data_IF_302886661056
#
_entry.id   IF_302886661056
#
_cell.length_a   1.000
_cell.length_b   1.000
_cell.length_c   1.000
_cell.angle_alpha   90.00
_cell.angle_beta   90.00
_cell.angle_gamma   90.00
#
_symmetry.space_group_name_H-M   'P 1'
#
loop_
_entity.id
_entity.type
_entity.pdbx_description
1 polymer ?
#
# COMPACT_ATOMS: atom_id res chain seq x y z
N UNK A 1 -21.32 2.63 5.79
CA UNK A 1 -20.88 2.69 4.61
C UNK A 1 -19.81 3.72 4.49
N UNK A 2 -19.23 4.58 5.16
CA UNK A 2 -18.58 5.52 5.93
C UNK A 2 -17.65 5.03 6.40
N UNK A 3 -17.73 3.78 7.24
CA UNK A 3 -17.15 2.73 7.93
C UNK A 3 -15.60 2.05 6.45
N UNK A 4 -15.82 1.95 5.56
CA UNK A 4 -14.70 1.23 4.93
C UNK A 4 -14.36 2.37 4.62
N UNK A 5 -14.37 3.45 4.72
CA UNK A 5 -13.52 4.36 3.88
C UNK A 5 -12.84 5.05 4.86
N UNK A 6 -13.65 5.53 5.63
CA UNK A 6 -13.02 5.47 7.70
C UNK A 6 -11.51 4.42 7.44
N UNK A 7 -12.45 2.77 7.77
CA UNK A 7 -11.21 2.30 7.90
C UNK A 7 -9.72 2.23 6.96
N UNK A 8 -10.47 1.98 5.81
CA UNK A 8 -9.35 2.01 5.13
C UNK A 8 -7.99 3.34 5.37
N UNK A 9 -9.20 4.70 5.27
CA UNK A 9 -8.18 5.94 5.63
C UNK A 9 -6.97 5.49 6.67
N UNK A 10 -7.57 4.78 7.85
CA UNK A 10 -7.17 4.36 9.00
C UNK A 10 -5.76 3.42 8.85
N UNK A 11 -6.06 2.65 8.07
CA UNK A 11 -4.91 1.90 7.43
C UNK A 11 -3.67 2.20 6.34
N UNK A 12 -3.83 3.15 5.64
CA UNK A 12 -3.32 4.02 4.80
C UNK A 12 -2.39 4.82 6.09
N UNK A 13 -2.81 5.83 7.08
CA UNK A 13 -2.36 6.45 7.84
C UNK A 13 -1.17 5.29 8.51
N UNK A 14 -1.88 4.37 9.51
CA UNK A 14 -0.85 3.66 9.77
C UNK A 14 0.14 3.01 9.32
N UNK A 15 -0.01 2.49 7.36
CA UNK A 15 1.29 2.55 6.49
C UNK A 15 2.21 3.07 5.97
N UNK A 16 1.80 4.48 6.34
CA UNK A 16 2.29 5.62 6.05
C UNK A 16 3.40 6.07 7.19
N UNK A 17 2.65 5.75 8.48
CA UNK A 17 3.75 6.35 9.62
C UNK A 17 4.78 5.30 10.11
N UNK A 18 4.16 4.02 9.50
CA UNK A 18 5.10 2.69 9.23
C UNK A 18 6.52 3.02 8.53
N UNK A 19 6.21 3.21 7.21
CA UNK A 19 6.74 3.63 5.80
C UNK A 19 7.62 4.69 6.45
N UNK A 20 7.40 6.05 6.99
CA UNK A 20 8.46 7.14 7.25
C UNK A 20 8.89 6.72 8.36
N UNK A 21 8.63 6.39 9.21
CA UNK A 21 9.33 5.76 10.33
C UNK A 21 10.73 4.07 9.99
N UNK A 22 10.49 4.01 8.85
CA UNK A 22 11.68 3.14 7.82
C UNK A 22 12.83 4.03 7.56
N UNK A 23 12.28 5.53 7.18
CA UNK A 23 13.62 6.43 7.06
C UNK A 23 14.11 7.16 8.33
N UNK A 24 15.49 7.05 8.29
CA UNK A 24 16.51 7.81 9.50
C UNK A 24 17.13 9.66 8.76
N UNK A 25 16.52 9.57 7.65
CA UNK A 25 17.15 11.28 7.13
C UNK A 25 16.08 11.12 5.68
N UNK A 26 16.92 12.30 4.95
CA UNK A 26 16.37 12.50 3.70
C UNK A 26 16.48 11.96 2.35
N UNK A 27 17.38 10.44 2.88
CA UNK A 27 17.96 10.19 1.28
C UNK A 27 17.79 8.59 1.79
N UNK A 28 17.49 8.02 2.78
CA UNK A 28 17.08 6.56 3.36
C UNK A 28 15.88 6.20 2.73
N UNK A 29 14.93 6.85 2.02
CA UNK A 29 14.06 6.35 1.44
C UNK A 29 13.72 5.55 0.45
N UNK A 30 15.08 5.10 0.05
CA UNK A 30 15.32 4.60 -1.24
C UNK A 30 16.07 3.45 -0.88
N UNK A 31 15.80 2.18 -1.41
CA UNK A 31 16.43 0.96 -1.23
C UNK A 31 17.24 0.34 -2.56
N UNK A 32 18.06 -0.39 -2.00
CA UNK A 32 18.61 -1.30 -3.29
C UNK A 32 19.34 -2.69 -2.74
N UNK A 33 19.00 -3.57 -3.28
CA UNK A 33 19.62 -4.90 -3.09
C UNK A 33 21.16 -5.18 -3.73
N UNK A 34 21.95 -5.86 -2.54
CA UNK A 34 23.36 -5.77 -3.31
C UNK A 34 23.65 -7.39 -2.85
N UNK A 35 24.17 -7.58 -4.03
CA UNK A 35 24.82 -9.05 -4.11
C UNK A 35 26.15 -8.61 -2.60
N UNK A 36 26.40 -9.89 -2.43
CA UNK A 36 27.78 -10.32 -2.53
C UNK A 36 29.29 -9.89 -3.07
N UNK A 37 29.57 -9.14 -2.72
CA UNK A 37 31.09 -8.91 -3.97
C UNK A 37 32.22 -9.95 -3.40
N UNK A 38 32.39 -10.64 -2.17
CA UNK A 38 33.63 -11.54 -1.99
C UNK A 38 32.53 -12.58 -1.15
N UNK A 39 33.36 -14.17 -1.31
CA UNK A 39 32.44 -15.15 -0.92
C UNK A 39 32.01 -15.26 0.45
N UNK A 40 32.84 -14.17 1.54
CA UNK A 40 32.17 -14.63 2.77
C UNK A 40 31.18 -13.44 3.26
N UNK A 41 31.05 -12.45 1.86
CA UNK A 41 29.96 -11.83 2.01
C UNK A 41 28.68 -11.77 1.99
N UNK A 42 27.41 -10.98 2.04
CA UNK A 42 25.92 -11.34 2.83
C UNK A 42 25.66 -10.67 1.32
N UNK A 43 24.20 -10.86 0.70
CA UNK A 43 23.13 -10.01 0.26
C UNK A 43 22.85 -8.89 1.53
N UNK A 44 23.12 -7.30 0.91
CA UNK A 44 22.35 -6.62 1.58
C UNK A 44 21.29 -5.98 1.19
N UNK A 45 20.94 -5.16 2.03
CA UNK A 45 19.72 -3.72 1.53
C UNK A 45 20.28 -3.04 1.90
N UNK A 46 20.51 -2.11 1.28
CA UNK A 46 20.98 -0.65 1.75
C UNK A 46 20.22 0.13 1.49
N UNK A 47 20.34 1.65 1.85
CA UNK A 47 19.70 3.11 1.38
C UNK A 47 20.44 3.51 0.67
N UNK A 48 19.88 4.70 0.30
CA UNK A 48 21.06 5.33 -0.94
C UNK A 48 22.25 6.02 -0.27
N UNK A 49 22.21 6.66 1.14
CA UNK A 49 23.76 6.50 1.76
C UNK A 49 24.54 5.15 1.77
N UNK A 50 24.23 4.04 1.23
CA UNK A 50 25.38 2.99 1.36
C UNK A 50 25.09 2.42 2.89
N UNK A 51 24.03 2.83 3.93
CA UNK A 51 23.77 2.92 5.04
C UNK A 51 22.83 0.88 5.18
N UNK A 52 23.22 0.24 5.92
CA UNK A 52 22.90 -1.11 5.78
C UNK A 52 21.18 -1.05 6.65
N UNK A 53 20.89 -1.08 5.65
CA UNK A 53 19.24 -1.67 6.07
C UNK A 53 18.74 -2.89 6.87
N UNK A 54 19.53 -3.93 5.90
CA UNK A 54 19.20 -5.37 6.35
C UNK A 54 19.60 -6.01 6.04
N UNK A 55 21.15 -7.31 6.60
CA UNK A 55 21.64 -7.89 6.06
C UNK A 55 20.82 -9.64 6.25
N UNK A 56 20.76 -9.65 4.95
CA UNK A 56 19.84 -10.99 4.43
C UNK A 56 21.18 -12.44 4.47
N UNK A 57 20.96 -13.27 5.85
CA UNK A 57 22.05 -14.49 5.71
C UNK A 57 21.54 -15.64 4.57
N UNK A 58 22.07 -16.37 4.77
CA UNK A 58 22.61 -17.49 3.27
C UNK A 58 21.82 -18.29 3.78
N UNK A 59 21.31 -18.48 4.88
CA UNK A 59 20.31 -19.41 5.88
C UNK A 59 18.78 -18.69 5.37
N UNK A 60 17.91 -17.78 5.02
CA UNK A 60 16.90 -17.07 5.00
C UNK A 60 16.77 -16.56 3.76
N UNK A 61 17.24 -17.64 2.80
CA UNK A 61 17.22 -16.91 1.20
C UNK A 61 17.61 -16.62 0.31
N UNK A 62 18.10 -17.03 -0.99
CA UNK A 62 19.10 -16.94 -1.68
C UNK A 62 18.90 -15.69 -2.94
N UNK A 63 19.74 -15.85 -3.83
CA UNK A 63 20.59 -14.92 -4.20
C UNK A 63 19.94 -13.75 -5.30
N UNK A 64 18.25 -13.27 -5.28
CA UNK A 64 17.49 -12.60 -5.73
C UNK A 64 16.41 -11.64 -4.93
N UNK A 65 15.89 -12.95 -4.60
CA UNK A 65 14.16 -12.94 -4.74
C UNK A 65 14.12 -11.78 -3.58
N UNK A 66 14.60 -12.10 -1.95
CA UNK A 66 13.72 -11.82 -1.37
C UNK A 66 14.70 -10.07 -0.81
N UNK A 67 16.12 -9.87 -1.02
CA UNK A 67 16.69 -8.82 -0.62
C UNK A 67 15.95 -8.11 -1.54
N UNK A 68 15.96 -8.00 -3.57
CA UNK A 68 14.94 -7.40 -4.51
C UNK A 68 13.93 -6.93 -3.57
N UNK A 69 12.88 -8.24 -3.08
CA UNK A 69 11.72 -7.80 -2.92
C UNK A 69 11.43 -6.70 -1.99
N UNK A 70 12.57 -6.87 -1.43
CA UNK A 70 12.38 -5.78 0.18
C UNK A 70 12.83 -4.48 -0.49
N UNK A 71 13.63 -4.66 -1.38
CA UNK A 71 14.00 -2.79 -2.03
C UNK A 71 13.34 -2.74 -3.08
N UNK A 72 12.28 -3.55 -3.54
CA UNK A 72 11.22 -3.12 -4.31
C UNK A 72 10.03 -2.24 -3.81
N UNK A 73 9.73 -2.87 -2.69
CA UNK A 73 9.10 -2.38 -1.47
C UNK A 73 9.30 -1.05 -0.75
N UNK A 74 10.40 -0.39 -1.05
CA UNK A 74 10.92 0.54 -0.29
C UNK A 74 10.26 1.77 0.09
N UNK A 75 10.46 2.46 1.57
CA UNK A 75 9.22 3.55 1.82
C UNK A 75 9.19 4.81 0.82
N UNK A 76 10.07 4.74 -0.23
CA UNK A 76 9.52 6.29 -0.98
C UNK A 76 8.80 5.37 -2.21
N UNK A 77 8.58 4.33 -2.75
CA UNK A 77 7.71 3.44 -3.32
C UNK A 77 5.84 3.49 -2.56
N UNK A 78 6.33 3.19 -1.38
CA UNK A 78 4.95 2.36 -0.66
C UNK A 78 4.00 3.82 -0.57
N UNK A 79 5.17 4.90 -0.06
CA UNK A 79 4.25 6.56 -0.09
C UNK A 79 3.43 6.70 -1.27
N UNK A 80 4.36 6.69 -2.28
CA UNK A 80 3.59 6.89 -3.82
C UNK A 80 2.25 6.04 -4.37
N UNK A 81 2.49 4.63 -3.63
CA UNK A 81 1.10 4.32 -3.30
C UNK A 81 0.05 4.31 -2.57
N UNK A 82 0.28 4.65 -1.11
CA UNK A 82 -0.21 5.15 -0.30
C UNK A 82 -1.37 7.12 -0.91
N UNK A 83 -0.75 7.72 -1.55
CA UNK A 83 -0.71 8.75 -2.44
C UNK A 83 -2.06 8.46 -3.13
N UNK A 84 -1.26 7.64 -4.35
CA UNK A 84 -2.57 6.94 -5.05
C UNK A 84 -3.52 6.20 -4.74
N UNK A 85 -3.60 6.12 -3.76
CA UNK A 85 -4.56 5.57 -3.02
C UNK A 85 -5.59 6.52 -2.33
N UNK A 86 -5.04 7.22 -2.03
CA UNK A 86 -6.05 8.77 -1.06
C UNK A 86 -6.50 9.13 -2.59
N UNK A 87 -5.80 9.80 -3.34
CA UNK A 87 -6.53 10.11 -4.76
C UNK A 87 -7.51 9.03 -5.25
N UNK A 88 -7.61 7.75 -4.97
CA UNK A 88 -8.48 7.18 -5.77
C UNK A 88 -9.42 7.33 -4.62
N UNK A 89 -9.19 7.16 -3.23
CA UNK A 89 -10.80 7.37 -2.28
C UNK A 89 -11.14 8.82 -2.89
N UNK A 90 -10.31 9.92 -2.96
CA UNK A 90 -11.15 11.19 -3.33
C UNK A 90 -12.12 11.36 -4.41
N UNK A 91 -11.56 10.34 -5.39
CA UNK A 91 -12.06 10.22 -6.85
C UNK A 91 -13.58 9.60 -6.71
N UNK A 92 -13.37 8.58 -5.86
CA UNK A 92 -14.63 7.52 -5.44
C UNK A 92 -15.61 8.44 -4.42
N UNK A 93 -15.84 9.49 -3.93
CA UNK A 93 -16.54 10.08 -3.06
C UNK A 93 -17.76 9.67 -3.48
N UNK A 94 -19.17 9.67 -2.11
CA UNK A 94 -20.47 9.52 -2.17
C UNK A 94 -20.83 10.87 -2.80
N UNK A 95 -22.12 10.43 -3.53
CA UNK A 95 -22.97 11.64 -4.18
C UNK A 95 -24.38 11.25 -3.69
N UNK A 96 -25.10 12.05 -3.72
CA UNK A 96 -26.49 12.11 -3.67
C UNK A 96 -27.18 12.51 -4.81
N UNK A 97 -28.06 11.37 -5.33
CA UNK A 97 -29.18 11.55 -6.50
C UNK A 97 -30.73 11.66 -6.60
N UNK A 98 -30.83 12.67 -7.01
CA UNK A 98 -32.83 13.35 -6.32
C UNK A 98 -33.32 11.81 -6.97
N UNK A 99 -33.20 10.67 -7.74
CA UNK A 99 -34.29 9.78 -8.07
C UNK A 99 -33.34 8.08 -7.62
N UNK A 100 -32.55 8.35 -7.00
CA UNK A 100 -31.74 6.63 -6.73
C UNK A 100 -31.47 6.70 -4.81
N UNK A 101 -32.29 6.19 -4.43
CA UNK A 101 -31.99 5.69 -3.02
C UNK A 101 -30.82 5.31 -2.71
N UNK A 102 -30.27 6.18 -1.79
CA UNK A 102 -28.72 5.94 -1.02
C UNK A 102 -27.81 6.58 -2.12
N UNK A 103 -26.59 6.14 -1.52
CA UNK A 103 -25.10 7.53 -2.39
C UNK A 103 -25.00 6.67 -3.39
N UNK A 104 -24.61 7.45 -4.16
CA UNK A 104 -23.37 6.97 -5.73
C UNK A 104 -22.47 7.50 -6.02
N UNK A 105 -21.38 6.55 -6.20
CA UNK A 105 -19.87 6.68 -6.94
C UNK A 105 -20.15 7.00 -8.09
N UNK A 106 -20.35 8.60 -8.33
CA UNK A 106 -20.60 9.48 -9.77
C UNK A 106 -19.15 9.04 -10.50
N UNK A 107 -17.66 8.65 -10.36
CA UNK A 107 -16.61 7.80 -10.75
C UNK A 107 -16.74 6.50 -11.48
N UNK A 108 -18.08 6.11 -10.81
CA UNK A 108 -18.14 4.34 -11.24
C UNK A 108 -19.49 4.72 -11.77
N UNK A 109 -20.25 5.78 -12.64
CA UNK A 109 -21.43 6.01 -13.41
C UNK A 109 -21.10 6.06 -14.62
N UNK A 110 -20.37 5.29 -15.91
CA UNK A 110 -20.18 5.34 -16.84
C UNK A 110 -21.14 4.07 -17.66
N UNK A 111 -22.45 4.50 -17.72
CA UNK A 111 -23.50 3.88 -18.82
C UNK A 111 -23.86 2.48 -18.20
N UNK A 112 -24.71 2.60 -17.30
CA UNK A 112 -24.91 1.52 -17.03
C UNK A 112 -24.02 0.34 -16.08
N UNK A 113 -23.26 0.77 -15.25
CA UNK A 113 -22.76 0.18 -14.15
C UNK A 113 -23.43 0.07 -12.96
N UNK A 114 -23.22 -0.26 -11.94
CA UNK A 114 -23.81 -0.71 -10.53
C UNK A 114 -23.16 0.81 -9.65
N UNK A 115 -23.97 2.16 -9.87
CA UNK A 115 -23.26 3.26 -9.14
C UNK A 115 -22.95 3.36 -7.35
N UNK A 116 -23.50 2.04 -6.69
CA UNK A 116 -23.84 2.50 -5.51
C UNK A 116 -22.28 2.78 -4.87
N UNK A 117 -22.77 3.53 -3.66
CA UNK A 117 -21.33 3.61 -2.91
C UNK A 117 -21.79 2.82 -1.48
N UNK A 118 -20.45 2.01 -0.76
CA UNK A 118 -19.11 2.08 -1.54
C UNK A 118 -19.07 0.97 -2.60
N UNK A 119 -18.37 1.80 -3.83
CA UNK A 119 -18.33 0.83 -5.25
C UNK A 119 -17.05 0.00 -5.31
N UNK A 120 -17.65 -0.64 -5.70
CA UNK A 120 -16.62 -2.07 -6.48
C UNK A 120 -15.05 -2.04 -5.71
N UNK A 121 -14.93 -0.44 -6.78
CA UNK A 121 -13.33 -0.16 -6.48
C UNK A 121 -12.91 0.01 -5.27
N UNK A 122 -13.71 0.83 -4.34
CA UNK A 122 -13.47 1.08 -2.72
C UNK A 122 -12.79 -0.58 -2.51
N UNK A 123 -14.12 -1.54 -2.59
CA UNK A 123 -13.97 -2.93 -2.12
C UNK A 123 -12.76 -3.67 -2.32
N UNK A 124 -12.29 -3.67 -3.68
CA UNK A 124 -11.23 -4.12 -4.00
C UNK A 124 -10.11 -3.41 -3.58
N UNK A 125 -9.81 -2.05 -3.19
CA UNK A 125 -8.75 -1.62 -2.08
C UNK A 125 -8.64 -2.18 -0.96
N UNK A 126 -9.44 -2.60 -0.17
CA UNK A 126 -9.97 -3.26 1.11
C UNK A 126 -8.82 -4.76 0.85
N UNK A 127 -8.69 -5.20 -0.09
CA UNK A 127 -8.48 -6.71 -0.35
C UNK A 127 -7.15 -6.74 0.34
N UNK A 128 -6.36 -6.35 0.43
CA UNK A 128 -4.91 -5.82 0.74
C UNK A 128 -3.95 -6.29 2.37
N UNK A 129 -5.72 -5.42 2.68
CA UNK A 129 -6.08 -5.82 4.24
C UNK A 129 -6.78 -6.71 4.65
N UNK A 130 -7.09 -8.01 4.17
CA UNK A 130 -8.11 -8.62 4.29
C UNK A 130 -7.88 -9.76 5.68
N UNK A 131 -6.52 -9.42 6.35
CA UNK A 131 -6.03 -10.27 6.99
C UNK A 131 -5.92 -9.33 8.09
N UNK A 132 -6.49 -8.05 8.50
CA UNK A 132 -5.95 -7.42 9.33
C UNK A 132 -6.89 -7.16 10.33
N UNK A 133 -6.88 -6.80 11.47
CA UNK A 133 -8.16 -6.55 12.52
C UNK A 133 -8.99 -5.17 11.87
N UNK A 134 -10.21 -5.80 12.68
CA UNK A 134 -11.48 -5.00 12.04
C UNK A 134 -11.85 -4.95 10.33
N UNK A 135 -10.89 -5.66 9.61
CA UNK A 135 -11.54 -5.88 8.12
C UNK A 135 -12.79 -6.69 8.59
N UNK A 136 -13.89 -6.50 7.62
CA UNK A 136 -15.69 -6.87 7.69
C UNK A 136 -15.52 -8.03 6.18
N UNK A 137 -15.85 -9.10 6.37
CA UNK A 137 -15.88 -9.88 5.40
C UNK A 137 -16.87 -9.43 3.96
N UNK A 138 -18.04 -8.73 4.89
CA UNK A 138 -19.28 -7.84 3.77
C UNK A 138 -18.41 -6.67 3.06
N UNK A 139 -16.96 -6.04 3.33
CA UNK A 139 -16.53 -5.43 2.06
C UNK A 139 -15.76 -6.11 1.28
N UNK A 140 -15.67 -7.70 1.05
CA UNK A 140 -15.07 -8.59 0.08
C UNK A 140 -15.91 -8.16 -1.16
N UNK A 141 -15.35 -7.96 -2.14
CA UNK A 141 -16.22 -7.69 -3.40
C UNK A 141 -16.79 -9.21 -4.28
#
# INVERSE_FOLDING_TARGET
MDDLVQWLGEQLDEDERIARAACWDEQSDVWTARPPQASYERYTVVDYCDDAVVSVTPENADADGVGRHVAEHDPARVLREIDATRQLLALHEPAEMEYVDGDVCMACDVRGGEPFYPCKTLRLLTLPYADRPGYREEWRP
#
